data_IF_718048289642
#
_entry.id   IF_718048289642
#
_cell.length_a   1.000
_cell.length_b   1.000
_cell.length_c   1.000
_cell.angle_alpha   90.00
_cell.angle_beta   90.00
_cell.angle_gamma   90.00
#
_symmetry.space_group_name_H-M   'P 1'
#
loop_
_entity.id
_entity.type
_entity.pdbx_description
1 polymer ?
#
# COMPACT_ATOMS: atom_id res chain seq x y z
N UNK A 1 -16.10 -13.43 -19.12
CA UNK A 1 -15.03 -13.87 -20.59
C UNK A 1 -14.04 -13.63 -19.69
N UNK A 2 -12.68 -14.69 -19.34
CA UNK A 2 -11.54 -14.15 -18.84
C UNK A 2 -10.60 -13.95 -20.31
N UNK A 3 -10.51 -12.99 -19.70
CA UNK A 3 -9.23 -12.16 -20.42
C UNK A 3 -8.09 -12.85 -20.50
N UNK A 4 -7.67 -13.50 -21.74
CA UNK A 4 -6.27 -14.68 -22.14
C UNK A 4 -4.91 -13.66 -22.04
N UNK A 5 -4.48 -13.69 -21.38
CA UNK A 5 -3.23 -13.01 -21.56
C UNK A 5 -2.23 -13.83 -21.55
N UNK A 6 -1.20 -13.63 -22.66
CA UNK A 6 0.15 -14.35 -23.26
C UNK A 6 0.99 -14.51 -21.36
N UNK A 7 1.63 -15.86 -21.81
CA UNK A 7 2.49 -15.86 -20.61
C UNK A 7 3.16 -15.19 -20.57
N UNK A 8 4.20 -14.16 -21.12
CA UNK A 8 4.74 -13.04 -20.78
C UNK A 8 4.17 -12.00 -19.90
N UNK A 9 2.97 -11.55 -20.52
CA UNK A 9 2.58 -10.43 -19.93
C UNK A 9 2.01 -11.24 -18.05
N UNK A 10 1.54 -12.09 -17.77
CA UNK A 10 1.21 -12.75 -17.02
C UNK A 10 1.89 -12.98 -16.01
N UNK A 11 3.41 -13.69 -16.72
CA UNK A 11 4.35 -13.72 -15.47
C UNK A 11 5.07 -12.27 -15.14
N UNK A 12 5.35 -10.98 -15.77
CA UNK A 12 5.77 -10.04 -15.30
C UNK A 12 4.52 -9.28 -14.75
N UNK A 13 2.84 -9.66 -14.95
CA UNK A 13 1.99 -9.34 -13.67
C UNK A 13 2.02 -9.70 -12.34
N UNK A 14 2.60 -11.26 -12.48
CA UNK A 14 3.02 -11.74 -11.18
C UNK A 14 3.95 -11.36 -10.61
N UNK A 15 5.06 -10.98 -11.37
CA UNK A 15 6.08 -10.88 -10.57
C UNK A 15 5.90 -8.82 -10.23
N UNK A 16 5.11 -7.89 -10.68
CA UNK A 16 4.75 -6.79 -10.15
C UNK A 16 4.15 -6.79 -8.92
N UNK A 17 2.85 -7.67 -8.90
CA UNK A 17 2.77 -8.15 -7.61
C UNK A 17 3.61 -8.35 -6.10
N UNK A 18 4.49 -9.82 -6.86
CA UNK A 18 5.06 -9.93 -5.76
C UNK A 18 6.26 -8.71 -4.89
N UNK A 19 6.58 -8.08 -6.23
CA UNK A 19 7.41 -7.46 -5.55
C UNK A 19 6.80 -6.07 -4.84
N UNK A 20 5.98 -5.36 -5.24
CA UNK A 20 5.17 -4.29 -4.55
C UNK A 20 4.32 -4.73 -3.26
N UNK A 21 4.05 -6.41 -3.43
CA UNK A 21 3.37 -7.21 -2.14
C UNK A 21 4.83 -7.36 -0.89
N UNK A 22 6.08 -7.61 -1.76
CA UNK A 22 7.23 -7.50 -0.62
C UNK A 22 7.51 -6.31 0.06
N UNK A 23 7.71 -5.18 -0.89
CA UNK A 23 7.79 -3.74 -0.59
C UNK A 23 6.73 -3.69 0.63
N UNK A 24 5.64 -3.65 0.86
CA UNK A 24 4.41 -3.04 1.67
C UNK A 24 4.70 -4.32 2.85
N UNK A 25 5.20 -5.24 2.53
CA UNK A 25 5.23 -6.62 3.76
C UNK A 25 6.65 -6.18 4.86
N UNK A 26 7.79 -5.60 3.73
CA UNK A 26 9.19 -5.43 4.30
C UNK A 26 8.84 -3.78 5.52
N UNK A 27 8.60 -2.58 4.84
CA UNK A 27 8.12 -1.80 5.40
C UNK A 27 6.74 -2.17 6.62
N UNK A 28 6.05 -2.87 6.41
CA UNK A 28 5.14 -3.52 8.18
C UNK A 28 6.14 -4.17 8.97
N UNK A 29 6.07 -5.35 8.31
CA UNK A 29 7.44 -5.91 9.41
C UNK A 29 8.76 -5.14 10.04
N UNK A 30 9.03 -4.04 9.37
CA UNK A 30 9.81 -3.35 10.01
C UNK A 30 9.38 -2.14 11.25
N UNK A 31 8.04 -2.24 11.16
CA UNK A 31 7.20 -1.29 12.31
C UNK A 31 6.62 -2.51 13.30
N UNK A 32 6.26 -3.12 12.74
CA UNK A 32 5.54 -3.94 13.92
C UNK A 32 7.30 -4.56 14.90
N UNK A 33 8.12 -5.24 14.02
CA UNK A 33 9.26 -5.90 14.56
C UNK A 33 9.87 -4.70 16.03
N UNK A 34 9.56 -3.53 15.44
CA UNK A 34 10.41 -2.56 16.35
C UNK A 34 8.89 -1.65 17.23
N UNK A 35 9.21 -2.27 18.79
CA UNK A 35 8.55 -1.63 19.89
C UNK A 35 8.70 -0.07 20.08
N UNK A 36 9.78 0.35 19.53
CA UNK A 36 9.94 2.13 19.46
C UNK A 36 9.27 2.57 18.38
N UNK A 37 8.45 2.11 17.31
CA UNK A 37 8.77 2.27 16.18
C UNK A 37 6.87 3.42 16.62
N UNK A 38 7.15 4.85 15.70
CA UNK A 38 5.80 5.29 15.80
C UNK A 38 5.93 6.47 14.14
N UNK A 39 4.39 6.60 13.75
CA UNK A 39 4.23 7.45 13.00
C UNK A 39 4.44 9.25 13.12
N UNK A 40 4.47 9.36 14.96
CA UNK A 40 4.14 10.34 15.31
C UNK A 40 5.60 11.77 14.96
N UNK A 41 6.70 10.93 14.30
CA UNK A 41 7.66 11.77 13.74
C UNK A 41 7.24 12.38 12.39
N UNK A 42 7.18 11.16 11.56
CA UNK A 42 6.55 11.55 10.52
C UNK A 42 5.25 12.30 10.01
N UNK A 43 4.44 12.47 11.15
CA UNK A 43 3.23 13.22 10.90
C UNK A 43 3.62 14.74 11.37
N UNK A 44 4.40 14.58 12.56
CA UNK A 44 5.24 16.29 12.93
C UNK A 44 6.02 16.91 11.46
N UNK A 45 6.40 16.04 10.93
CA UNK A 45 7.72 16.99 9.26
C UNK A 45 6.52 16.68 8.43
N UNK A 46 4.61 16.89 8.43
CA UNK A 46 3.94 16.69 7.57
C UNK A 46 3.79 17.91 6.75
N UNK A 47 3.62 18.32 5.43
CA UNK A 47 3.76 19.39 4.49
C UNK A 47 2.36 19.70 4.08
N UNK A 48 2.30 20.71 3.03
CA UNK A 48 1.02 21.06 2.08
C UNK A 48 -0.18 21.53 2.49
N UNK A 49 -1.23 21.17 2.33
CA UNK A 49 -2.60 21.48 2.19
C UNK A 49 -3.04 20.99 3.64
N UNK A 50 -2.96 19.89 3.55
CA UNK A 50 -3.03 18.89 4.69
C UNK A 50 -2.72 18.51 5.80
N UNK A 51 -1.00 19.49 5.33
CA UNK A 51 -0.03 19.09 6.81
C UNK A 51 -0.46 19.55 7.99
N UNK A 52 -1.44 20.62 8.54
CA UNK A 52 -2.05 20.73 9.86
C UNK A 52 -2.90 20.42 10.26
N UNK A 53 -3.56 18.84 9.48
CA UNK A 53 -4.26 18.40 9.55
C UNK A 53 -3.32 17.05 10.57
N UNK A 54 -2.46 16.83 9.61
CA UNK A 54 -1.83 15.21 10.44
C UNK A 54 -0.42 16.14 11.31
N UNK A 55 -0.54 16.76 11.91
CA UNK A 55 0.56 17.65 12.75
C UNK A 55 -0.42 17.54 13.86
N UNK A 56 -1.43 17.69 13.51
CA UNK A 56 -3.05 17.58 14.67
C UNK A 56 -2.76 16.58 15.24
N UNK A 57 -2.92 15.34 14.41
CA UNK A 57 -2.90 14.38 15.03
C UNK A 57 -1.77 14.01 15.93
N UNK A 58 -0.25 13.98 15.78
CA UNK A 58 0.43 13.95 16.26
C UNK A 58 0.40 14.37 17.63
N UNK A 59 -0.53 14.72 18.45
CA UNK A 59 -0.55 15.90 19.60
C UNK A 59 -1.59 14.89 20.47
N UNK A 60 -2.28 13.85 20.06
CA UNK A 60 -3.28 13.20 20.57
C UNK A 60 -2.55 11.73 20.57
N UNK A 61 -2.41 11.22 21.76
CA UNK A 61 -1.60 10.18 22.24
C UNK A 61 -2.41 8.55 21.99
N UNK A 62 -4.06 9.17 22.02
CA UNK A 62 -4.98 7.60 22.21
C UNK A 62 -4.77 7.75 20.36
N UNK A 63 -5.26 8.71 19.86
CA UNK A 63 -5.07 8.75 18.17
C UNK A 63 -3.77 8.20 17.85
N UNK A 64 -2.48 8.56 18.24
CA UNK A 64 -1.60 7.85 17.72
C UNK A 64 -1.30 6.39 17.85
N UNK A 65 -2.05 5.74 18.86
CA UNK A 65 -1.56 3.96 19.19
C UNK A 65 -2.69 3.78 18.13
N UNK A 66 -3.49 3.96 17.90
CA UNK A 66 -4.72 3.85 16.78
C UNK A 66 -4.23 4.11 15.17
N UNK A 67 -3.25 4.71 14.95
CA UNK A 67 -2.25 5.45 13.81
C UNK A 67 -1.25 4.03 13.23
N UNK A 68 -0.82 3.88 14.42
CA UNK A 68 0.61 3.31 14.72
C UNK A 68 0.14 1.85 13.99
N UNK A 69 -0.67 1.21 15.18
CA UNK A 69 -1.29 0.02 14.77
C UNK A 69 -2.24 -0.27 13.48
N UNK A 70 -3.07 1.31 12.90
CA UNK A 70 -3.36 0.39 11.59
C UNK A 70 -2.05 0.45 10.68
N UNK A 71 -1.20 1.37 10.73
CA UNK A 71 -0.64 1.57 9.61
C UNK A 71 0.76 0.36 9.91
N UNK A 72 0.77 0.21 10.65
CA UNK A 72 1.94 -1.29 10.99
C UNK A 72 0.88 -2.43 10.49
N UNK A 73 0.10 -2.91 10.83
CA UNK A 73 -0.98 -4.12 10.33
C UNK A 73 -1.58 -4.08 8.87
N UNK A 74 -1.99 -2.94 8.31
CA UNK A 74 -2.19 -2.55 6.59
C UNK A 74 -1.10 -2.80 5.87
N UNK A 75 -0.02 -2.68 6.32
CA UNK A 75 0.80 -2.32 5.85
C UNK A 75 1.33 -4.25 5.43
N UNK A 76 1.53 -4.71 6.18
CA UNK A 76 1.44 -5.95 6.51
C UNK A 76 0.36 -7.42 6.32
N UNK A 77 -0.91 -6.51 6.08
CA UNK A 77 -1.85 -7.27 5.85
C UNK A 77 -2.01 -7.06 3.94
N UNK A 78 -2.13 -6.00 3.49
CA UNK A 78 -1.72 -5.63 2.10
C UNK A 78 -0.63 -6.49 1.42
N UNK A 79 0.70 -6.19 2.11
CA UNK A 79 1.52 -7.22 1.50
C UNK A 79 1.00 -8.62 1.45
N UNK A 80 0.85 -9.32 2.79
CA UNK A 80 0.70 -10.72 2.67
C UNK A 80 -0.64 -11.13 0.98
N UNK A 81 -1.48 -10.23 1.53
CA UNK A 81 -2.61 -10.20 0.03
C UNK A 81 -2.00 -10.20 -1.26
N UNK A 82 -1.21 -9.57 -1.73
CA UNK A 82 -0.73 -9.11 -3.29
C UNK A 82 0.39 -10.44 -3.33
N UNK A 83 1.10 -11.13 -2.48
CA UNK A 83 2.33 -11.93 -2.11
C UNK A 83 1.74 -13.08 -2.84
N UNK A 84 0.78 -13.38 -1.86
CA UNK A 84 -0.48 -14.62 -1.99
C UNK A 84 -1.41 -14.57 -2.77
N UNK A 85 -1.34 -13.70 -3.36
CA UNK A 85 -2.84 -13.43 -4.58
C UNK A 85 -4.00 -13.62 -3.84
N UNK A 86 -4.10 -13.19 -2.86
CA UNK A 86 -5.58 -13.36 -1.51
C UNK A 86 -6.20 -12.26 -1.74
N UNK A 87 -7.76 -11.83 -1.87
CA UNK A 87 -8.13 -10.26 -1.61
C UNK A 87 -7.12 -9.78 -2.39
N UNK A 88 -6.74 -10.22 -4.09
CA UNK A 88 -5.82 -9.20 -4.30
C UNK A 88 -6.03 -7.81 -4.92
N UNK A 89 -7.75 -7.30 -5.11
CA UNK A 89 -8.25 -6.37 -5.25
C UNK A 89 -8.62 -5.23 -4.06
N UNK A 90 -8.84 -6.26 -3.15
CA UNK A 90 -8.85 -5.09 -1.77
C UNK A 90 -7.38 -4.98 -1.47
N UNK A 91 -6.71 -5.80 -1.37
CA UNK A 91 -5.01 -5.29 -1.20
C UNK A 91 -4.95 -4.15 -1.66
N UNK A 92 -4.90 -4.50 -3.38
CA UNK A 92 -4.51 -3.34 -4.42
C UNK A 92 -5.12 -1.80 -3.88
N UNK A 93 -6.44 -1.85 -3.17
CA UNK A 93 -7.19 -0.81 -2.90
C UNK A 93 -6.62 -0.16 -1.96
N UNK A 94 -6.56 -1.20 -0.45
CA UNK A 94 -5.82 -0.65 0.85
C UNK A 94 -4.83 -0.14 0.56
N UNK A 95 -3.95 -0.45 -0.20
CA UNK A 95 -2.42 -0.16 -0.58
C UNK A 95 -1.98 1.08 -1.30
N UNK A 96 -3.49 1.39 -2.10
CA UNK A 96 -3.43 2.58 -2.70
C UNK A 96 -4.23 3.88 -1.85
N UNK A 97 -4.70 3.32 -0.43
CA UNK A 97 -5.42 4.48 0.17
C UNK A 97 -4.50 5.31 1.31
N UNK A 98 -3.31 3.75 1.87
CA UNK A 98 -2.06 3.99 2.11
C UNK A 98 -1.14 4.98 1.36
N UNK A 99 -0.66 4.72 -0.05
CA UNK A 99 -0.15 5.72 -0.27
C UNK A 99 -0.45 6.56 -0.49
N UNK A 100 -1.88 6.62 -0.89
CA UNK A 100 -2.18 8.46 -1.41
C UNK A 100 -2.44 9.01 0.47
N UNK A 101 -2.70 8.29 1.16
CA UNK A 101 -2.03 8.93 2.65
C UNK A 101 -0.68 9.36 2.93
N UNK A 102 0.60 8.62 2.48
CA UNK A 102 1.73 9.16 2.70
C UNK A 102 1.69 10.37 1.82
N UNK A 103 1.12 10.02 0.48
CA UNK A 103 1.38 11.21 -0.92
C UNK A 103 1.25 12.36 -0.10
N UNK A 104 -0.41 12.78 0.58
CA UNK A 104 -0.94 13.90 0.90
C UNK A 104 -0.19 14.42 2.51
N UNK A 105 0.45 13.59 2.93
CA UNK A 105 1.15 14.15 4.29
C UNK A 105 2.81 14.42 3.79
N UNK A 106 3.30 14.19 2.40
CA UNK A 106 5.21 14.60 2.35
C UNK A 106 4.17 14.69 0.69
N UNK A 107 3.82 15.50 -0.10
CA UNK A 107 3.98 16.26 -0.89
C UNK A 107 5.20 16.77 -1.61
N UNK A 108 5.34 15.71 -2.35
CA UNK A 108 6.44 16.08 -3.48
C UNK A 108 7.33 17.56 -4.32
N UNK A 109 6.52 18.62 -3.52
CA UNK A 109 6.84 20.07 -4.17
C UNK A 109 8.12 20.68 -3.97
N UNK A 110 8.52 21.49 -4.60
CA UNK A 110 9.78 21.96 -4.62
C UNK A 110 10.34 23.10 -3.21
N UNK A 111 11.04 23.19 -2.60
CA UNK A 111 11.42 23.86 -1.24
C UNK A 111 10.91 23.19 0.01
N UNK A 112 10.39 22.47 -0.14
CA UNK A 112 10.07 21.90 1.50
C UNK A 112 11.18 20.67 1.51
N UNK A 113 12.20 20.82 2.65
CA UNK A 113 12.90 20.00 3.16
C UNK A 113 12.52 18.73 4.23
N UNK A 114 12.19 17.93 4.20
CA UNK A 114 11.78 17.10 5.10
C UNK A 114 12.83 16.28 6.21
N UNK A 115 12.78 16.35 7.42
CA UNK A 115 13.64 16.00 8.48
C UNK A 115 13.90 14.37 8.45
N UNK A 116 13.03 14.04 7.77
CA UNK A 116 13.13 12.42 7.40
C UNK A 116 13.92 12.18 6.10
N UNK A 117 14.43 11.06 5.80
CA UNK A 117 15.53 11.43 4.78
C UNK A 117 14.75 10.23 4.06
N UNK A 118 14.60 11.91 2.94
CA UNK A 118 13.75 11.13 1.45
C UNK A 118 14.29 10.68 0.51
N UNK A 119 14.44 9.94 0.19
CA UNK A 119 14.95 8.85 -0.84
C UNK A 119 15.59 9.96 -2.34
N UNK A 120 15.81 11.18 -2.07
CA UNK A 120 16.17 11.85 -3.25
C UNK A 120 15.64 13.11 -3.49
N UNK A 121 16.25 13.90 -4.65
CA UNK A 121 15.07 15.01 -5.00
C UNK A 121 14.26 15.00 -5.74
N UNK A 122 13.04 13.81 -5.65
CA UNK A 122 11.89 13.58 -6.79
C UNK A 122 11.18 15.12 -6.52
N UNK A 123 10.61 15.70 -7.81
CA UNK A 123 9.57 16.74 -8.85
C UNK A 123 8.51 15.88 -9.00
N UNK A 124 7.61 15.57 -7.91
CA UNK A 124 5.94 15.26 -8.86
C UNK A 124 5.71 14.02 -8.14
N UNK A 125 6.72 13.16 -9.24
CA UNK A 125 6.66 11.97 -9.08
C UNK A 125 7.78 10.96 -8.27
N UNK A 126 7.63 10.54 -6.84
CA UNK A 126 8.13 10.16 -5.32
C UNK A 126 7.89 8.38 -5.63
N UNK A 127 8.89 8.15 -5.41
CA UNK A 127 8.11 5.97 -5.11
C UNK A 127 6.84 5.61 -5.36
N UNK A 128 6.34 6.64 -4.05
CA UNK A 128 4.59 6.57 -3.22
C UNK A 128 3.73 6.46 -4.77
N UNK A 129 4.31 6.67 -5.23
CA UNK A 129 3.07 7.69 -6.97
C UNK A 129 3.42 6.90 -7.49
N UNK A 130 4.90 5.91 -8.08
CA UNK A 130 4.78 5.06 -8.66
C UNK A 130 4.61 3.57 -8.15
N UNK A 131 4.44 3.31 -6.83
CA UNK A 131 3.99 2.20 -6.48
C UNK A 131 2.02 2.32 -6.39
N UNK A 132 1.68 3.60 -6.46
CA UNK A 132 0.22 3.74 -6.65
C UNK A 132 -0.06 2.89 -7.68
N UNK A 133 0.83 3.73 -9.06
CA UNK A 133 0.21 3.45 -10.23
C UNK A 133 0.61 2.06 -10.20
N UNK A 134 1.50 1.49 -9.84
CA UNK A 134 1.28 -0.10 -9.72
C UNK A 134 0.31 -0.93 -9.41
N UNK A 135 -0.08 -0.53 -8.20
CA UNK A 135 -1.44 -1.22 -7.40
C UNK A 135 -2.38 -0.72 -8.77
N UNK A 136 -2.48 0.10 -8.87
CA UNK A 136 -3.60 0.82 -10.29
C UNK A 136 -3.20 -0.25 -11.34
N UNK A 137 -2.55 -0.27 -11.67
CA UNK A 137 -2.34 -1.90 -12.31
C UNK A 137 -2.81 -2.68 -12.21
N UNK A 138 -2.55 -3.66 -11.31
CA UNK A 138 -2.70 -4.52 -10.75
C UNK A 138 -4.25 -5.03 -10.27
N UNK A 139 -4.66 -3.46 -9.89
CA UNK A 139 -5.87 -3.19 -9.72
C UNK A 139 -6.82 -3.72 -11.17
N UNK A 140 -6.73 -3.50 -11.81
CA UNK A 140 -7.76 -3.39 -13.31
C UNK A 140 -7.27 -4.57 -13.98
N UNK A 141 -5.70 -5.32 -13.98
CA UNK A 141 -5.46 -6.32 -14.40
C UNK A 141 -5.06 -7.50 -13.21
N UNK A 142 -6.69 -8.32 -12.82
CA UNK A 142 -6.49 -8.98 -11.68
C UNK A 142 -5.95 -10.59 -12.11
N UNK A 143 -4.64 -10.81 -11.63
CA UNK A 143 -3.57 -11.52 -12.02
C UNK A 143 -3.61 -12.92 -11.20
N UNK A 144 -4.34 -12.38 -9.81
CA UNK A 144 -4.28 -13.09 -8.29
C UNK A 144 -5.52 -14.36 -8.68
N UNK A 145 -6.73 -13.87 -9.60
CA UNK A 145 -7.51 -14.85 -10.33
C UNK A 145 -7.03 -15.86 -10.96
N UNK A 146 -5.69 -15.64 -11.73
CA UNK A 146 -4.93 -17.24 -12.87
C UNK A 146 -3.99 -17.69 -11.60
N UNK A 147 -3.22 -16.62 -10.99
CA UNK A 147 -2.04 -17.14 -10.68
C UNK A 147 -1.98 -16.84 -8.65
N UNK A 148 -3.24 -16.99 -8.36
CA UNK A 148 -3.07 -16.64 -6.89
C UNK A 148 -3.57 -17.48 -6.26
N UNK A 149 -3.67 -17.40 -4.86
CA UNK A 149 -4.67 -18.01 -3.86
C UNK A 149 -6.51 -17.61 -4.17
N UNK A 150 -6.59 -16.46 -4.74
CA UNK A 150 -7.92 -16.33 -5.31
C UNK A 150 -8.93 -17.34 -5.93
N UNK A 151 -7.87 -17.96 -6.51
CA UNK A 151 -8.37 -19.15 -7.95
C UNK A 151 -9.21 -20.25 -6.55
N UNK A 152 -8.77 -20.43 -5.55
CA UNK A 152 -9.13 -21.77 -5.04
C UNK A 152 -9.82 -21.05 -3.81
N UNK A 153 -9.93 -19.70 -3.46
CA UNK A 153 -10.57 -19.41 -2.54
C UNK A 153 -12.60 -19.01 -3.72
N UNK A 154 -12.17 -18.50 -5.00
CA UNK A 154 -13.34 -18.44 -5.97
C UNK A 154 -14.52 -19.57 -5.65
N UNK A 155 -13.83 -20.86 -5.53
CA UNK A 155 -14.26 -22.48 -5.39
C UNK A 155 -14.79 -22.40 -3.95
N UNK A 156 -14.78 -21.79 -3.15
CA UNK A 156 -14.85 -21.81 -1.27
C UNK A 156 -15.96 -20.39 -1.07
N UNK A 157 -15.81 -19.77 -1.09
CA UNK A 157 -16.70 -18.46 -0.45
C UNK A 157 -17.65 -18.04 -1.62
N UNK A 158 -18.88 -17.74 -0.43
CA UNK A 158 -20.33 -17.36 -1.28
C UNK A 158 -20.42 -16.35 -2.31
N UNK A 159 -20.83 -16.42 -2.84
CA UNK A 159 -21.31 -14.97 -4.15
C UNK A 159 -21.41 -13.79 -3.51
N UNK A 160 -21.64 -13.33 -2.46
CA UNK A 160 -21.53 -11.95 -1.20
C UNK A 160 -19.95 -11.80 -1.31
N UNK A 161 -18.94 -12.36 -1.34
CA UNK A 161 -17.38 -12.14 -0.83
C UNK A 161 -16.91 -12.21 -2.44
N UNK A 162 -17.57 -13.22 -3.41
CA UNK A 162 -16.62 -13.43 -4.28
C UNK A 162 -16.61 -11.75 -5.09
N UNK A 163 -17.65 -10.92 -4.88
CA UNK A 163 -17.44 -9.54 -5.60
C UNK A 163 -15.86 -8.94 -5.20
N UNK A 164 -15.15 -9.14 -3.62
CA UNK A 164 -14.09 -8.92 -3.42
C UNK A 164 -12.74 -9.21 -4.07
N UNK A 165 -13.01 -10.27 -5.33
CA UNK A 165 -12.43 -11.16 -5.52
C UNK A 165 -12.63 -10.91 -7.00
N UNK A 166 -13.61 -10.71 -7.27
CA UNK A 166 -14.30 -10.85 -9.41
C UNK A 166 -13.83 -8.86 -9.29
#
# INVERSE_FOLDING_TARGET
>A
MGKTYNNFQLTWLVILRVFVGWHFLYEGLVKVLNPNWSASSYLMDSAGLFGPMFVKMSYNQTLMNYIDFLNEWALVLVGLGLILGCFSRLSSIGGMLLLLLYTMSHPAIIGVQYATAMEGSYFWINKNVVELAALGVLYVFPSGRIIGLDRLLIGVLPKSFQKFIL
#
